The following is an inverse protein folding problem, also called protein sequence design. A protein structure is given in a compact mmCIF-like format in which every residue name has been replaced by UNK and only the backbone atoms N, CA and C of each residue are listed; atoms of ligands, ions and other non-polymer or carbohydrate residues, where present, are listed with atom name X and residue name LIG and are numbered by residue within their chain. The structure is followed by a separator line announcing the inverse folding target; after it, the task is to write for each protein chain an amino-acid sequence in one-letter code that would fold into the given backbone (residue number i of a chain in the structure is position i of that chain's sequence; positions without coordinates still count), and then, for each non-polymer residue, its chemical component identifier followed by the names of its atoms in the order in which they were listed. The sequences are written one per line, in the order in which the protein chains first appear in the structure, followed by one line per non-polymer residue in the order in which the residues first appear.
data_IF_501839400676
#
_entry.id   IF_501839400676
#
_cell.length_a   1.000
_cell.length_b   1.000
_cell.length_c   1.000
_cell.angle_alpha   90.00
_cell.angle_beta   90.00
_cell.angle_gamma   90.00
#
_symmetry.space_group_name_H-M   'P 1'
#
loop_
_entity.id
_entity.type
_entity.pdbx_description
1 polymer ?
#
# COMPACT_ATOMS: atom_id res chain seq x y z
N UNK A 1 10.73 1.35 -17.57
CA UNK A 1 11.45 1.81 -18.55
C UNK A 1 13.01 2.11 -18.46
N UNK A 2 13.73 1.77 -19.40
CA UNK A 2 15.31 2.73 -19.13
C UNK A 2 15.03 3.72 -19.02
N UNK A 3 14.34 4.62 -20.22
CA UNK A 3 14.41 6.08 -19.81
C UNK A 3 14.11 6.74 -18.68
N UNK A 4 13.06 6.06 -17.57
CA UNK A 4 12.99 6.56 -16.83
C UNK A 4 11.70 7.45 -16.60
N UNK A 5 10.74 8.23 -15.57
CA UNK A 5 10.55 8.92 -15.41
C UNK A 5 10.23 10.18 -16.50
N UNK A 6 9.43 10.74 -16.90
CA UNK A 6 9.83 12.12 -17.64
C UNK A 6 8.39 13.17 -16.89
N UNK A 7 8.92 14.17 -16.86
CA UNK A 7 8.12 15.74 -16.22
C UNK A 7 7.17 15.82 -17.08
N UNK A 8 5.67 16.19 -16.65
CA UNK A 8 4.28 16.50 -16.65
C UNK A 8 3.79 14.68 -17.14
N UNK A 9 4.43 13.72 -17.18
CA UNK A 9 3.77 12.24 -17.46
C UNK A 9 2.56 12.02 -16.63
N UNK A 10 1.28 11.05 -17.33
CA UNK A 10 0.34 10.92 -16.33
C UNK A 10 0.79 9.98 -16.13
N UNK A 11 0.53 9.21 -14.57
CA UNK A 11 0.61 8.35 -14.11
C UNK A 11 -0.62 7.70 -13.29
N UNK A 12 -0.39 6.52 -12.79
CA UNK A 12 -1.06 5.63 -11.94
C UNK A 12 -0.20 4.86 -10.81
N UNK A 13 -0.89 4.24 -9.46
CA UNK A 13 -0.37 3.65 -8.50
C UNK A 13 -1.01 2.26 -8.09
N UNK A 14 -0.91 1.28 -8.53
CA UNK A 14 -2.01 0.34 -8.03
C UNK A 14 -0.92 -0.11 -6.66
N UNK A 15 -1.20 -0.06 -5.25
CA UNK A 15 -0.84 -0.61 -4.18
C UNK A 15 -2.01 -1.05 -3.34
N UNK A 16 -0.76 -1.45 -2.21
CA UNK A 16 -1.73 -2.14 -0.97
C UNK A 16 -1.89 -0.87 0.45
N UNK A 17 -2.38 0.30 0.01
CA UNK A 17 -2.42 0.90 1.71
C UNK A 17 -3.06 0.22 2.82
N UNK A 18 -2.10 0.52 3.75
CA UNK A 18 -2.25 0.28 5.08
C UNK A 18 -2.83 -1.17 5.28
N UNK A 19 -2.06 -2.00 4.14
CA UNK A 19 -2.70 -3.43 4.32
C UNK A 19 -3.83 -4.09 3.62
N UNK A 20 -4.72 -3.02 2.87
CA UNK A 20 -6.06 -3.05 2.78
C UNK A 20 -5.84 -3.82 1.08
N UNK A 21 -6.79 -4.45 0.75
CA UNK A 21 -7.07 -4.58 -0.72
C UNK A 21 -6.67 -3.67 -1.81
N UNK A 22 -6.03 -4.52 -2.92
CA UNK A 22 -5.47 -3.39 -3.65
C UNK A 22 -6.22 -2.52 -3.89
N UNK A 23 -5.41 -0.73 -4.13
CA UNK A 23 -6.39 0.14 -4.51
C UNK A 23 -5.14 0.63 -5.57
N UNK A 24 -6.14 1.52 -6.91
CA UNK A 24 -5.31 2.07 -7.99
C UNK A 24 -5.18 3.41 -7.88
N UNK A 25 -4.73 4.28 -7.21
CA UNK A 25 -4.84 6.27 -7.30
C UNK A 25 -4.35 6.50 -8.97
N UNK A 26 -4.92 7.40 -9.29
CA UNK A 26 -5.50 7.66 -11.20
C UNK A 26 -6.08 8.88 -10.99
N UNK A 27 -5.93 9.78 -9.94
CA UNK A 27 -6.94 10.94 -10.08
C UNK A 27 -6.41 12.11 -8.51
N UNK A 28 -6.00 12.91 -8.65
CA UNK A 28 -5.30 13.96 -7.09
C UNK A 28 -7.13 14.61 -6.83
N UNK A 29 -6.87 15.28 -5.97
CA UNK A 29 -8.06 15.80 -5.34
C UNK A 29 -8.89 16.85 -6.20
N UNK A 30 -8.34 17.21 -7.10
CA UNK A 30 -8.88 18.69 -7.87
C UNK A 30 -9.61 17.69 -9.04
N UNK A 31 -9.66 16.83 -9.20
CA UNK A 31 -10.33 15.64 -10.28
C UNK A 31 -9.44 15.64 -11.61
N UNK A 32 -8.22 15.91 -11.60
CA UNK A 32 -7.21 15.99 -12.57
C UNK A 32 -6.69 14.49 -12.61
N UNK A 33 -6.07 14.04 -13.96
CA UNK A 33 -4.79 12.95 -13.92
C UNK A 33 -3.75 13.01 -12.87
N UNK A 34 -3.14 12.13 -12.04
CA UNK A 34 -2.18 12.37 -11.55
C UNK A 34 -0.74 12.62 -12.57
N UNK A 35 0.17 13.28 -12.14
CA UNK A 35 1.70 13.21 -13.31
C UNK A 35 2.34 13.03 -12.55
N UNK A 36 4.05 12.79 -13.08
CA UNK A 36 4.80 13.32 -12.40
C UNK A 36 5.15 15.02 -12.44
N UNK A 37 5.27 15.37 -10.98
CA UNK A 37 5.35 17.30 -10.88
C UNK A 37 6.74 17.13 -10.71
N UNK A 38 7.90 16.81 -10.49
CA UNK A 38 8.97 16.97 -10.57
C UNK A 38 9.92 15.80 -10.59
N UNK A 39 11.11 15.72 -11.16
CA UNK A 39 12.19 14.91 -11.79
C UNK A 39 13.64 14.60 -10.71
N UNK A 40 13.32 15.71 -9.76
CA UNK A 40 14.44 15.91 -8.52
C UNK A 40 13.69 16.39 -7.28
N UNK A 41 13.76 15.63 -6.07
CA UNK A 41 12.70 16.52 -5.25
C UNK A 41 14.18 15.39 -4.03
N UNK A 42 14.18 16.15 -3.07
CA UNK A 42 14.70 15.80 -1.44
C UNK A 42 13.56 15.61 -0.56
N UNK A 43 13.45 14.25 -0.85
CA UNK A 43 12.12 13.54 -0.03
C UNK A 43 13.17 12.63 1.45
N UNK A 44 12.71 10.86 0.87
CA UNK A 44 13.41 10.43 1.93
C UNK A 44 14.77 9.98 1.37
N UNK A 45 14.74 9.81 -0.11
CA UNK A 45 16.22 9.68 -0.27
C UNK A 45 16.47 10.94 -1.33
N UNK A 46 17.67 11.63 -1.76
CA UNK A 46 18.17 12.38 -2.55
C UNK A 46 17.29 11.93 -4.09
N UNK A 47 16.96 13.06 -4.85
CA UNK A 47 16.75 12.96 -6.59
C UNK A 47 15.64 11.88 -6.94
N UNK A 48 14.88 11.83 -6.23
CA UNK A 48 13.37 11.26 -6.07
C UNK A 48 12.46 12.13 -7.16
N UNK A 49 11.69 10.91 -7.81
CA UNK A 49 10.09 11.58 -8.41
C UNK A 49 9.01 12.52 -7.32
N UNK A 50 8.60 13.28 -8.03
CA UNK A 50 7.75 13.77 -6.80
C UNK A 50 6.20 13.93 -7.85
N UNK A 51 5.18 13.51 -6.82
CA UNK A 51 3.98 13.28 -7.52
C UNK A 51 2.54 13.33 -6.34
N UNK A 52 1.59 13.77 -6.88
CA UNK A 52 0.54 14.05 -5.19
C UNK A 52 -0.56 13.03 -5.43
N UNK A 53 -0.08 11.54 -5.89
CA UNK A 53 -1.49 10.93 -6.40
C UNK A 53 -1.21 10.35 -4.87
N UNK A 54 -2.53 10.19 -4.18
CA UNK A 54 -3.05 9.13 -2.52
C UNK A 54 -2.28 7.94 -2.69
N UNK A 55 -1.54 7.93 -0.88
CA UNK A 55 -0.81 6.74 -1.15
C UNK A 55 -1.11 7.23 0.52
N UNK A 56 -1.31 5.82 1.24
CA UNK A 56 -1.04 5.15 2.64
C UNK A 56 -0.24 4.99 2.96
N UNK A 57 0.66 4.45 4.61
CA UNK A 57 1.17 4.07 5.02
C UNK A 57 1.73 2.64 4.28
N UNK A 58 1.86 2.03 4.20
CA UNK A 58 1.81 0.24 3.41
C UNK A 58 2.24 0.54 1.86
N UNK A 59 1.95 1.07 1.43
CA UNK A 59 1.94 1.73 -0.06
C UNK A 59 3.88 1.87 -0.60
N UNK A 60 4.26 2.11 0.25
CA UNK A 60 5.76 1.94 -0.25
C UNK A 60 6.44 0.38 -0.97
N UNK A 61 6.74 0.72 -2.12
CA UNK A 61 7.82 -0.28 -2.97
C UNK A 61 6.40 -0.15 -3.79
N UNK A 62 5.07 0.18 -3.62
CA UNK A 62 4.55 -0.18 -5.09
C UNK A 62 4.55 0.35 -6.30
N UNK A 63 4.66 0.45 -7.57
CA UNK A 63 5.21 0.64 -8.89
C UNK A 63 4.75 1.90 -8.83
N UNK A 64 5.27 2.65 -9.47
CA UNK A 64 4.54 4.50 -10.25
C UNK A 64 4.22 3.87 -11.62
N UNK A 65 3.51 3.80 -12.32
CA UNK A 65 3.44 3.49 -13.62
C UNK A 65 2.62 4.53 -14.51
N UNK A 66 3.60 5.16 -15.61
CA UNK A 66 3.05 5.59 -17.06
C UNK A 66 1.45 4.85 -17.29
N UNK A 67 0.57 5.80 -17.56
CA UNK A 67 -0.19 5.55 -18.22
C UNK A 67 -0.85 5.48 -19.68
N UNK A 68 0.46 6.06 -19.76
CA UNK A 68 0.63 6.21 -21.73
C UNK A 68 1.28 4.40 -22.00
N UNK A 69 2.24 3.94 -21.38
CA UNK A 69 2.74 2.78 -21.73
C UNK A 69 2.65 1.81 -20.75
N UNK A 70 2.16 1.63 -19.46
CA UNK A 70 1.81 0.76 -18.50
C UNK A 70 3.47 0.39 -17.80
N UNK A 71 4.75 1.28 -18.07
CA UNK A 71 5.64 0.62 -17.78
C UNK A 71 6.05 1.54 -16.53
N UNK A 72 6.48 0.79 -15.33
CA UNK A 72 7.16 1.47 -14.04
C UNK A 72 8.12 2.60 -14.76
N UNK A 73 7.92 3.50 -14.14
CA UNK A 73 8.65 4.92 -13.88
C UNK A 73 9.51 5.02 -12.57
N UNK A 74 8.39 4.87 -11.31
CA UNK A 74 9.50 5.30 -10.42
C UNK A 74 9.11 3.73 -9.31
N UNK A 75 9.38 3.49 -7.98
CA UNK A 75 8.78 2.70 -7.15
C UNK A 75 8.85 3.90 -5.70
N UNK A 76 7.65 4.14 -5.28
CA UNK A 76 6.76 5.01 -4.67
C UNK A 76 7.98 4.54 -3.40
N UNK A 77 8.33 5.02 -2.28
CA UNK A 77 9.03 4.80 -1.11
C UNK A 77 8.60 5.76 -0.09
N UNK A 78 8.16 7.28 0.03
CA UNK A 78 8.19 8.18 0.48
C UNK A 78 6.79 8.62 0.58
N UNK A 79 6.21 9.15 1.45
CA UNK A 79 4.79 9.59 1.67
C UNK A 79 5.21 11.02 2.45
N UNK A 80 4.15 11.92 1.89
CA UNK A 80 4.06 13.34 2.53
C UNK A 80 3.22 14.42 1.62
N UNK A 81 3.21 15.50 1.57
CA UNK A 81 2.32 16.47 0.97
C UNK A 81 2.89 16.34 -0.42
N UNK A 82 3.80 16.00 -0.98
CA UNK A 82 4.44 15.66 -1.68
C UNK A 82 5.37 14.35 -2.06
N UNK A 83 4.29 13.21 -2.85
CA UNK A 83 4.56 12.18 -2.74
C UNK A 83 5.84 11.57 -3.74
N UNK A 84 7.23 10.64 -2.84
CA UNK A 84 8.78 10.38 -3.86
C UNK A 84 8.55 9.55 -3.95
N UNK A 85 9.11 9.25 -5.00
CA UNK A 85 9.15 7.63 -5.69
C UNK A 85 11.18 7.66 -6.05
N UNK A 86 11.71 6.63 -6.03
CA UNK A 86 13.41 6.10 -6.42
C UNK A 86 12.84 5.88 -7.81
N UNK A 87 13.47 6.73 -9.00
CA UNK A 87 13.71 6.72 -10.27
C UNK A 87 14.08 5.25 -10.87
N UNK A 88 13.35 4.55 -11.82
CA UNK A 88 13.07 2.96 -12.28
C UNK A 88 14.36 2.50 -12.67
N UNK A 89 15.13 4.05 -13.60
CA UNK A 89 16.68 3.83 -14.07
C UNK A 89 17.27 3.81 -13.41
N UNK A 90 17.17 4.09 -12.09
CA UNK A 90 18.01 3.89 -11.11
C UNK A 90 18.15 2.23 -10.92
N UNK A 91 17.34 2.03 -11.15
CA UNK A 91 17.25 0.49 -10.14
C UNK A 91 17.54 -0.32 -11.60
N UNK A 92 17.55 0.07 -12.48
CA UNK A 92 17.78 -0.90 -14.07
C UNK A 92 19.48 -0.68 -14.06
N UNK A 93 19.75 0.34 -13.38
CA UNK A 93 21.05 0.83 -13.57
C UNK A 93 22.05 -0.61 -12.54
N UNK A 94 21.72 -0.11 -11.62
CA UNK A 94 22.17 -1.26 -9.77
C UNK A 94 21.57 -2.49 -10.44
N UNK A 95 20.71 -2.90 -11.07
CA UNK A 95 20.80 -4.43 -11.58
C UNK A 95 21.36 -4.71 -12.78
N UNK A 96 21.50 -4.01 -13.57
CA UNK A 96 22.46 -3.75 -15.13
C UNK A 96 24.07 -3.95 -14.11
N UNK A 97 24.34 -3.73 -13.74
CA UNK A 97 25.77 -3.26 -12.96
C UNK A 97 25.76 -5.00 -12.26
N UNK A 98 25.17 -4.90 -11.40
CA UNK A 98 25.11 -6.30 -10.70
C UNK A 98 24.94 -7.34 -11.63
N UNK A 99 24.38 -7.62 -13.09
CA UNK A 99 23.73 -8.76 -14.06
C UNK A 99 22.70 -9.47 -13.38
N UNK A 100 21.40 -8.69 -12.67
CA UNK A 100 20.77 -8.67 -11.76
C UNK A 100 19.17 -8.64 -12.71
N UNK A 101 19.34 -8.17 -13.91
CA UNK A 101 18.68 -7.57 -14.86
C UNK A 101 17.39 -9.11 -15.96
N UNK A 102 16.31 -9.17 -14.41
CA UNK A 102 15.20 -10.02 -15.22
C UNK A 102 15.36 -10.49 -16.85
N UNK A 103 15.28 -11.69 -17.07
CA UNK A 103 15.12 -11.58 -18.82
C UNK A 103 13.74 -10.95 -19.38
N UNK A 104 13.21 -10.23 -20.36
CA UNK A 104 12.21 -9.57 -21.24
C UNK A 104 11.69 -8.28 -19.84
N UNK A 105 12.50 -7.86 -18.74
CA UNK A 105 11.81 -6.88 -17.71
C UNK A 105 11.96 -5.49 -17.97
N UNK A 106 12.76 -5.32 -19.13
CA UNK A 106 13.06 -3.84 -20.09
C UNK A 106 12.08 -3.86 -20.95
N UNK A 107 10.89 -3.28 -20.84
CA UNK A 107 9.92 -2.46 -21.58
C UNK A 107 11.02 -1.27 -22.63
N UNK A 108 10.65 -1.70 -23.65
CA UNK A 108 11.40 -0.78 -24.93
C UNK A 108 12.20 -2.00 -25.60
N UNK A 109 12.61 -3.02 -25.30
CA UNK A 109 13.31 -4.33 -25.48
C UNK A 109 12.41 -4.89 -26.85
N UNK A 110 12.98 -5.16 -28.50
CA UNK A 110 12.22 -5.38 -29.73
C UNK A 110 11.40 -6.26 -29.28
N UNK A 111 10.28 -6.19 -28.25
CA UNK A 111 9.25 -7.37 -28.47
C UNK A 111 7.73 -6.31 -28.48
N UNK A 112 7.33 -6.07 -29.99
CA UNK A 112 6.24 -5.09 -29.42
C UNK A 112 5.47 -4.81 -28.64
N UNK A 113 5.04 -4.17 -27.66
CA UNK A 113 4.24 -3.10 -26.78
C UNK A 113 3.10 -4.49 -27.51
N UNK A 114 1.64 -4.83 -26.53
CA UNK A 114 0.86 -4.88 -26.76
C UNK A 114 0.38 -3.68 -27.68
N UNK A 115 -0.06 -3.62 -29.16
CA UNK A 115 -0.59 -2.09 -29.54
C UNK A 115 -1.85 -2.24 -28.94
N UNK A 116 -2.13 -1.24 -28.40
CA UNK A 116 -3.35 -0.48 -27.53
C UNK A 116 -4.40 -0.20 -28.98
N UNK A 117 -4.94 -0.96 -29.49
CA UNK A 117 -5.92 -0.57 -30.75
C UNK A 117 -6.75 0.96 -29.91
N UNK A 118 -6.47 1.77 -30.12
CA UNK A 118 -7.80 2.77 -29.73
C UNK A 118 -8.81 2.62 -30.37
N UNK A 119 -9.75 1.53 -29.04
CA UNK A 119 -10.98 1.86 -29.06
C UNK A 119 -11.70 3.33 -29.33
N UNK A 120 -11.74 3.63 -30.02
CA UNK A 120 -12.97 4.97 -30.37
C UNK A 120 -13.94 4.52 -29.21
N UNK A 121 -14.14 5.38 -28.52
CA UNK A 121 -15.40 5.17 -27.26
C UNK A 121 -16.83 5.15 -28.49
N UNK A 122 -17.19 3.98 -28.72
CA UNK A 122 -18.57 3.87 -29.08
C UNK A 122 -20.03 4.10 -27.81
N UNK A 123 -20.32 5.19 -28.16
CA UNK A 123 -21.45 5.77 -27.48
C UNK A 123 -22.73 4.68 -27.81
N UNK A 124 -22.69 3.64 -26.57
CA UNK A 124 -23.82 2.75 -26.82
C UNK A 124 -24.80 3.50 -26.33
N UNK A 125 -26.12 4.77 -26.77
CA UNK A 125 -27.00 4.71 -26.26
C UNK A 125 -27.54 3.27 -25.73
N UNK A 126 -27.26 2.59 -24.03
CA UNK A 126 -28.31 1.87 -23.41
C UNK A 126 -29.73 2.94 -23.08
N UNK A 127 -30.66 2.53 -24.08
CA UNK A 127 -32.32 2.62 -23.54
C UNK A 127 -32.39 1.63 -22.36
N UNK A 128 -32.72 2.58 -21.07
CA UNK A 128 -33.29 1.60 -19.96
C UNK A 128 -34.13 0.73 -20.66
N UNK A 129 -33.88 -0.81 -20.36
CA UNK A 129 -34.96 -1.73 -20.28
C UNK A 129 -35.26 -2.03 -18.97
N UNK A 130 -37.27 -0.89 -18.97
CA UNK A 130 -37.89 -1.59 -17.87
C UNK A 130 -38.03 -3.22 -17.29
N UNK A 131 -37.64 -3.69 -16.61
CA UNK A 131 -37.61 -4.79 -15.75
C UNK A 131 -38.67 -4.33 -14.58
N UNK A 132 -39.85 -5.22 -14.35
CA UNK A 132 -40.88 -5.19 -13.45
C UNK A 132 -40.39 -6.67 -12.68
N UNK A 133 -39.85 -5.94 -11.70
CA UNK A 133 -39.51 -7.02 -10.35
C UNK A 133 -39.96 -6.35 -9.01
N UNK A 134 -40.40 -6.80 -7.98
CA UNK A 134 -40.75 -5.87 -6.81
C UNK A 134 -39.93 -5.92 -5.77
N UNK A 135 -39.51 -4.36 -5.49
CA UNK A 135 -37.87 -4.13 -4.95
C UNK A 135 -39.70 -3.85 -3.06
N UNK A 136 -38.95 -4.97 -2.26
CA UNK A 136 -39.86 -4.89 -1.15
C UNK A 136 -38.97 -3.41 -0.15
N UNK A 137 -40.01 -2.66 -0.10
CA UNK A 137 -39.43 -1.09 0.89
C UNK A 137 -38.82 -1.49 2.21
N UNK A 138 -37.99 -1.77 2.50
CA UNK A 138 -36.97 -1.62 3.74
C UNK A 138 -37.18 -0.33 4.28
N UNK A 139 -37.75 0.53 4.87
CA UNK A 139 -37.43 1.42 5.30
C UNK A 139 -36.23 2.01 6.12
N UNK A 140 -35.97 3.50 6.09
CA UNK A 140 -34.53 4.25 6.53
C UNK A 140 -34.78 4.14 7.92
N UNK A 141 -34.00 3.63 8.94
CA UNK A 141 -34.42 3.39 10.25
C UNK A 141 -33.08 4.74 10.56
N UNK A 142 -33.78 5.85 10.87
CA UNK A 142 -33.41 7.09 11.50
C UNK A 142 -32.50 6.79 12.69
N UNK A 143 -31.31 6.61 13.23
CA UNK A 143 -30.92 6.30 14.38
C UNK A 143 -29.76 8.23 14.30
N UNK A 144 -30.41 8.47 15.20
CA UNK A 144 -30.01 9.91 16.03
C UNK A 144 -28.25 9.79 16.25
N UNK A 145 -27.78 10.54 15.53
CA UNK A 145 -26.24 10.82 16.30
C UNK A 145 -26.61 11.44 17.76
N UNK A 146 -25.82 10.73 18.34
CA UNK A 146 -25.43 10.89 20.30
C UNK A 146 -24.44 11.97 19.92
N UNK A 147 -25.06 12.96 20.82
CA UNK A 147 -24.32 14.17 21.41
C UNK A 147 -22.54 13.67 22.06
N UNK A 148 -21.69 14.62 21.90
CA UNK A 148 -20.36 14.40 22.75
C UNK A 148 -21.07 14.53 24.57
N UNK A 149 -21.02 13.15 25.04
CA UNK A 149 -20.74 13.22 26.42
C UNK A 149 -19.28 13.82 26.93
N UNK A 150 -18.75 14.55 27.55
CA UNK A 150 -18.53 14.58 28.81
C UNK A 150 -18.35 13.82 30.03
N UNK A 151 -16.66 12.91 30.03
CA UNK A 151 -16.49 11.79 30.77
C UNK A 151 -14.87 12.42 31.59
N UNK A 152 -15.26 12.42 32.81
CA UNK A 152 -14.39 13.00 33.59
C UNK A 152 -13.55 11.97 33.76
N UNK A 153 -12.24 11.75 34.10
CA UNK A 153 -11.36 10.55 34.62
C UNK A 153 -11.53 10.00 36.02
N UNK A 154 -11.50 9.00 36.01
CA UNK A 154 -11.10 8.12 37.44
C UNK A 154 -10.01 7.89 37.77
N UNK A 155 -9.97 8.73 38.94
CA UNK A 155 -8.69 8.50 40.28
C UNK A 155 -8.56 6.86 40.56
N UNK A 156 -7.18 6.16 40.74
CA UNK A 156 -7.19 4.84 41.12
C UNK A 156 -7.68 4.25 42.52
N UNK A 157 -8.21 3.39 42.17
CA UNK A 157 -8.92 2.36 43.29
C UNK A 157 -7.84 0.72 43.79
N UNK A 158 -7.24 1.04 44.63
CA UNK A 158 -6.76 -0.07 45.14
C UNK A 158 -6.96 -1.35 45.89
N UNK A 159 -6.77 -2.11 45.27
CA UNK A 159 -7.03 -3.64 46.08
C UNK A 159 -6.43 -4.99 45.20
N UNK A 160 -5.99 -5.60 46.77
CA UNK A 160 -4.70 -6.85 46.50
C UNK A 160 -5.03 -7.94 45.75
N UNK A 161 -3.36 -8.47 45.55
CA UNK A 161 -3.29 -9.55 45.04
C UNK A 161 -4.44 -10.67 45.03
N UNK A 162 -4.32 -11.81 44.60
CA UNK A 162 -4.28 -13.05 44.39
C UNK A 162 -2.92 -13.68 43.56
N UNK A 163 -1.85 -14.77 43.78
CA UNK A 163 -1.25 -15.20 43.74
C UNK A 163 -1.18 -15.77 41.99
N UNK A 164 0.23 -15.73 41.64
CA UNK A 164 0.63 -16.71 40.63
C UNK A 164 0.47 -18.13 40.06
N UNK A 165 0.53 -18.52 38.79
CA UNK A 165 1.37 -19.69 38.78
C UNK A 165 2.29 -19.46 37.52
N UNK A 166 3.19 -19.17 37.83
CA UNK A 166 4.55 -19.34 37.35
C UNK A 166 4.35 -19.75 36.48
N UNK A 167 3.96 -19.92 35.29
CA UNK A 167 4.60 -20.51 33.50
C UNK A 167 5.82 -20.36 33.34
N UNK A 168 6.76 -21.04 33.46
CA UNK A 168 8.48 -20.73 32.94
C UNK A 168 7.76 -20.94 30.95
N UNK A 169 8.64 -19.60 30.50
CA UNK A 169 9.08 -19.70 28.71
C UNK A 169 9.44 -20.91 28.16
N UNK A 170 9.13 -21.11 27.38
CA UNK A 170 10.16 -21.80 26.60
C UNK A 170 11.09 -21.25 26.03
N UNK A 171 12.66 -21.66 27.26
CA UNK A 171 13.36 -21.03 26.33
C UNK A 171 14.09 -21.97 24.78
N UNK A 172 13.93 -21.58 23.99
CA UNK A 172 14.92 -22.32 23.09
C UNK A 172 13.91 -22.56 21.39
N UNK A 173 14.52 -21.35 20.34
CA UNK A 173 14.16 -21.68 18.88
C UNK A 173 13.26 -20.23 18.28
N UNK A 174 14.21 -19.59 18.00
CA UNK A 174 13.87 -18.61 16.75
C UNK A 174 13.32 -17.20 17.47
N UNK A 175 13.12 -16.94 18.43
CA UNK A 175 12.61 -15.70 18.46
C UNK A 175 13.52 -14.10 18.34
N UNK A 176 14.95 -14.76 18.27
CA UNK A 176 16.08 -13.46 17.92
C UNK A 176 15.44 -12.02 19.01
N UNK A 177 15.27 -12.34 20.33
CA UNK A 177 15.23 -11.31 20.97
C UNK A 177 13.91 -10.25 20.93
N UNK A 178 12.97 -10.75 20.15
CA UNK A 178 11.51 -9.87 20.02
C UNK A 178 10.51 -10.15 20.68
N UNK A 179 10.00 -8.63 20.53
CA UNK A 179 8.95 -8.56 21.59
C UNK A 179 7.87 -8.38 21.15
N UNK A 180 6.58 -9.77 20.45
CA UNK A 180 5.63 -9.43 20.02
C UNK A 180 5.52 -10.52 18.68
N UNK A 181 5.39 -10.13 17.48
CA UNK A 181 5.28 -11.47 16.25
C UNK A 181 6.60 -11.02 15.49
N UNK A 182 7.07 -12.26 15.69
CA UNK A 182 8.54 -12.26 14.96
C UNK A 182 8.43 -13.49 13.35
N UNK A 183 8.99 -12.95 12.12
CA UNK A 183 8.93 -13.70 11.03
C UNK A 183 10.25 -14.05 10.54
N UNK A 184 10.04 -15.50 10.41
CA UNK A 184 11.07 -16.48 10.01
C UNK A 184 11.95 -16.39 8.69
N UNK A 185 11.11 -15.56 7.70
CA UNK A 185 10.95 -15.65 6.32
C UNK A 185 12.26 -14.03 6.19
N UNK A 186 11.84 -13.27 6.82
CA UNK A 186 11.95 -11.97 7.09
C UNK A 186 13.71 -11.72 7.81
N UNK A 187 13.33 -12.24 8.84
CA UNK A 187 14.35 -12.39 9.99
C UNK A 187 14.38 -11.20 11.06
N UNK A 188 12.67 -10.53 11.13
CA UNK A 188 12.88 -9.43 11.77
C UNK A 188 11.19 -9.49 12.44
N UNK A 189 11.24 -8.54 13.73
CA UNK A 189 10.34 -8.46 14.49
C UNK A 189 8.93 -7.25 13.78
N UNK A 190 7.77 -7.69 13.84
CA UNK A 190 6.57 -6.70 13.65
C UNK A 190 6.52 -5.49 14.51
N UNK A 191 5.94 -4.42 14.15
CA UNK A 191 6.00 -3.17 15.09
C UNK A 191 5.08 -3.98 16.29
N UNK A 192 5.13 -2.93 17.49
CA UNK A 192 4.35 -3.18 19.05
C UNK A 192 2.83 -2.98 18.14
N UNK A 193 2.24 -4.12 18.74
CA UNK A 193 0.70 -3.55 18.61
C UNK A 193 0.04 -4.88 18.09
N UNK A 194 0.85 -5.73 17.70
CA UNK A 194 0.09 -6.93 16.95
C UNK A 194 -0.59 -8.21 18.32
N UNK A 195 -1.52 -8.31 18.06
CA UNK A 195 -1.38 -9.27 19.24
C UNK A 195 -1.19 -10.92 18.45
N UNK A 196 -0.92 -11.79 19.32
CA UNK A 196 -1.13 -13.38 19.18
C UNK A 196 -2.09 -13.85 18.12
N UNK A 197 -3.24 -13.72 18.55
CA UNK A 197 -4.00 -14.03 17.14
C UNK A 197 -3.94 -13.29 15.76
N UNK A 198 -3.00 -11.99 15.68
CA UNK A 198 -2.88 -11.53 14.50
C UNK A 198 -1.64 -12.22 14.10
N UNK A 199 -0.48 -12.59 15.00
CA UNK A 199 1.14 -12.94 14.46
C UNK A 199 0.83 -14.39 13.85
N UNK A 200 -0.32 -15.15 14.53
CA UNK A 200 -0.21 -17.14 14.24
C UNK A 200 -1.73 -16.68 12.65
N UNK A 201 -1.89 -15.40 12.50
CA UNK A 201 -2.53 -15.51 11.24
C UNK A 201 -2.06 -15.19 9.97
N UNK A 202 -0.87 -14.86 10.27
CA UNK A 202 0.52 -14.28 8.90
C UNK A 202 1.18 -15.58 8.62
N UNK A 203 -0.07 -17.01 8.01
CA UNK A 203 0.76 -18.14 7.53
C UNK A 203 1.88 -17.75 6.22
N UNK A 204 1.65 -16.89 5.00
CA UNK A 204 2.50 -16.55 4.28
C UNK A 204 4.30 -15.95 4.77
N UNK A 205 4.07 -15.61 6.00
CA UNK A 205 5.32 -14.98 6.93
C UNK A 205 6.03 -15.66 7.60
N UNK A 206 5.48 -16.96 7.70
CA UNK A 206 6.09 -17.65 8.61
C UNK A 206 6.47 -17.19 10.46
N UNK A 207 5.37 -16.84 10.74
CA UNK A 207 5.47 -16.03 11.64
C UNK A 207 5.84 -16.72 12.74
N UNK A 208 6.01 -16.01 13.81
CA UNK A 208 5.54 -16.94 15.27
C UNK A 208 5.79 -15.89 16.51
N UNK A 209 4.64 -16.39 17.68
CA UNK A 209 4.95 -15.30 18.65
C UNK A 209 5.54 -15.37 19.53
N UNK A 210 6.20 -14.41 20.37
CA UNK A 210 6.98 -14.19 21.06
C UNK A 210 7.09 -13.67 22.27
N UNK A 211 5.96 -13.00 22.71
CA UNK A 211 5.14 -12.61 23.54
C UNK A 211 5.45 -10.98 23.93
N UNK A 212 5.00 -10.95 25.49
CA UNK A 212 5.17 -9.32 25.19
C UNK A 212 6.37 -8.57 26.07
#
# INVERSE_FOLDING_TARGET
RVSGPVLGEPIYIPQHPAGKPKRIATIVDSGAVGTIESISIPSCVADEVGYTLDTERGSSGSPVLSAKDNAVVALHNCGGCLNGGVKINKVIKDLTAANLVPKDALAGGSTSAPITTSVTPVTTSVTPATSKSPMTSIKPVTTKAPKPGTTKAPKPATTKAPVTPTTSAPVGGDCTECKGCYTKLLGACFPNGFTEAQCVSFTVFQTTWCGN
#
